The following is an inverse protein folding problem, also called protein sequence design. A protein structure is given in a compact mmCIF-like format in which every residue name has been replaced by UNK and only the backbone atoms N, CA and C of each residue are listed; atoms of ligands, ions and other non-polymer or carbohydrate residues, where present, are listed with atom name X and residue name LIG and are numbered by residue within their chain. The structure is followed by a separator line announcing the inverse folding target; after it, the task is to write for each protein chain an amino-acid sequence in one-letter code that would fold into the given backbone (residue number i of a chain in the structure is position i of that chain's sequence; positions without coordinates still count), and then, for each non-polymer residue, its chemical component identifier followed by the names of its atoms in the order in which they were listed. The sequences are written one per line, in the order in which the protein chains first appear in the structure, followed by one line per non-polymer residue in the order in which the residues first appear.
data_IF_828743714035
#
_entry.id   IF_828743714035
#
_cell.length_a   1.000
_cell.length_b   1.000
_cell.length_c   1.000
_cell.angle_alpha   90.00
_cell.angle_beta   90.00
_cell.angle_gamma   90.00
#
_symmetry.space_group_name_H-M   'P 1'
#
loop_
_entity.id
_entity.type
_entity.pdbx_description
1 polymer ?
#
# COMPACT_ATOMS: atom_id res chain seq x y z
N UNK A 1 -13.19 -15.77 -3.64
CA UNK A 1 -11.74 -15.10 -3.51
C UNK A 1 -11.75 -14.25 -2.18
N UNK A 2 -11.16 -14.74 -1.26
CA UNK A 2 -10.46 -14.03 0.11
C UNK A 2 -9.87 -12.61 0.38
N UNK A 3 -10.01 -11.82 0.81
CA UNK A 3 -9.52 -10.93 0.80
C UNK A 3 -7.94 -11.37 1.12
N UNK A 4 -7.18 -10.70 -0.13
CA UNK A 4 -6.04 -10.82 -0.58
C UNK A 4 -5.28 -9.79 0.57
N UNK A 5 -4.78 -10.75 1.37
CA UNK A 5 -3.91 -10.69 2.78
C UNK A 5 -2.72 -8.81 2.40
N UNK A 6 -3.01 -8.21 2.94
CA UNK A 6 -2.43 -6.75 3.04
C UNK A 6 -0.84 -7.56 3.67
N UNK A 7 0.07 -6.97 2.71
CA UNK A 7 1.49 -6.87 2.67
C UNK A 7 2.27 -6.58 4.13
N UNK A 8 2.85 -7.46 4.98
CA UNK A 8 3.87 -7.17 5.71
C UNK A 8 5.16 -6.22 5.91
N UNK A 9 5.12 -5.36 6.75
CA UNK A 9 6.41 -4.43 6.44
C UNK A 9 7.79 -5.24 6.31
N UNK A 10 8.87 -5.27 5.38
CA UNK A 10 9.71 -6.10 5.13
C UNK A 10 9.82 -7.14 4.30
N UNK A 11 8.01 -7.89 3.91
CA UNK A 11 7.94 -8.53 3.29
C UNK A 11 8.24 -8.18 1.43
N UNK A 12 8.46 -9.23 1.05
CA UNK A 12 8.67 -9.18 -0.65
C UNK A 12 7.17 -9.09 -1.02
N UNK A 13 7.09 -8.34 -2.33
CA UNK A 13 5.22 -8.32 -2.67
C UNK A 13 5.52 -8.63 -3.95
N UNK A 14 4.57 -9.07 -5.14
CA UNK A 14 4.86 -9.23 -6.14
C UNK A 14 3.14 -8.01 -7.10
N UNK A 15 3.81 -7.52 -8.58
CA UNK A 15 2.49 -7.07 -8.83
C UNK A 15 1.29 -7.22 -9.20
N UNK A 16 0.01 -6.68 -8.31
CA UNK A 16 -1.23 -6.99 -7.81
C UNK A 16 -1.32 -7.91 -6.70
N UNK A 17 -0.60 -7.51 -5.65
CA UNK A 17 -0.35 -8.32 -4.18
C UNK A 17 -1.44 -6.62 -3.27
N UNK A 18 -1.79 -6.64 -2.76
CA UNK A 18 -2.46 -5.73 -1.78
C UNK A 18 -1.62 -5.34 -0.56
N UNK A 19 -1.23 -4.22 -0.56
CA UNK A 19 -0.24 -3.59 0.34
C UNK A 19 -0.90 -2.62 1.29
N UNK A 20 -2.27 -1.90 0.99
CA UNK A 20 -3.07 -1.09 2.13
C UNK A 20 -4.32 -0.59 1.77
N UNK A 21 -4.77 0.21 1.96
CA UNK A 21 -6.03 1.48 2.06
C UNK A 21 -5.73 2.77 1.33
N UNK A 22 -6.19 3.09 0.79
CA UNK A 22 -6.00 4.81 0.38
C UNK A 22 -6.74 5.86 1.54
N UNK A 23 -7.38 5.07 2.61
CA UNK A 23 -7.76 5.69 3.22
C UNK A 23 -7.29 6.30 4.58
N UNK A 24 -6.15 4.99 4.70
CA UNK A 24 -4.93 4.75 5.79
C UNK A 24 -3.34 5.33 5.43
N UNK A 25 -3.04 5.46 4.15
CA UNK A 25 -2.22 5.38 3.26
C UNK A 25 -1.97 5.98 2.08
N UNK A 26 -0.77 6.81 1.92
CA UNK A 26 -0.76 7.31 -0.14
C UNK A 26 -0.11 5.66 -0.44
N UNK A 27 -0.59 5.63 -1.78
CA UNK A 27 0.59 5.21 -2.39
C UNK A 27 1.99 5.83 -2.86
N UNK A 28 3.01 4.82 -2.40
CA UNK A 28 4.33 5.37 -2.66
C UNK A 28 4.59 4.87 -3.92
N UNK A 29 6.05 4.88 -3.87
CA UNK A 29 6.59 4.46 -5.32
C UNK A 29 6.77 2.85 -5.13
N UNK A 30 6.17 2.73 -6.48
CA UNK A 30 6.61 0.82 -6.46
C UNK A 30 4.86 0.42 -6.39
N UNK A 31 4.16 1.20 -5.81
CA UNK A 31 2.73 1.10 -5.52
C UNK A 31 1.63 2.02 -6.34
N UNK A 32 0.45 1.40 -6.60
CA UNK A 32 -0.52 2.26 -7.10
C UNK A 32 -2.10 2.54 -6.49
N UNK A 33 -2.29 3.77 -6.60
CA UNK A 33 -4.17 3.56 -5.66
C UNK A 33 -5.51 2.96 -6.86
N UNK A 34 -6.11 1.96 -6.73
CA UNK A 34 -6.94 1.60 -7.46
C UNK A 34 -8.63 2.31 -7.27
N UNK A 35 -8.55 3.42 -8.08
CA UNK A 35 -9.62 4.26 -8.14
C UNK A 35 -10.98 3.42 -7.77
N UNK A 36 -11.27 1.68 -7.95
CA UNK A 36 -12.39 1.51 -8.25
C UNK A 36 -12.34 0.73 -6.93
N UNK A 37 -11.74 0.64 -5.86
CA UNK A 37 -11.68 -0.03 -4.50
C UNK A 37 -11.10 0.70 -3.37
N UNK A 38 -10.36 1.77 -3.71
CA UNK A 38 -9.87 2.33 -2.80
C UNK A 38 -8.53 1.59 -2.24
N UNK A 39 -8.03 0.53 -3.51
CA UNK A 39 -6.79 -0.11 -2.44
C UNK A 39 -5.67 0.24 -3.25
N UNK A 40 -4.60 -0.08 -2.22
CA UNK A 40 -3.47 0.05 -2.87
C UNK A 40 -2.93 -1.16 -3.29
N UNK A 41 -2.09 -1.31 -4.33
CA UNK A 41 -1.46 -2.28 -4.78
C UNK A 41 -0.35 -2.22 -5.15
N UNK A 42 0.49 -3.40 -5.42
CA UNK A 42 2.15 -3.07 -5.88
C UNK A 42 2.25 -3.83 -7.32
N UNK A 43 2.98 -2.60 -8.26
CA UNK A 43 3.28 -3.18 -9.33
C UNK A 43 4.57 -3.12 -9.75
N UNK A 44 5.12 -3.29 -8.49
CA UNK A 44 6.60 -4.18 -8.92
C UNK A 44 6.98 -5.18 -7.89
N UNK A 45 7.91 -5.76 -8.07
CA UNK A 45 8.14 -6.92 -7.54
C UNK A 45 9.39 -6.32 -6.42
N UNK A 46 9.17 -6.34 -5.13
CA UNK A 46 10.11 -5.35 -4.72
C UNK A 46 9.79 -5.87 -3.10
N UNK A 47 10.97 -5.21 -1.83
CA UNK A 47 10.64 -5.33 -0.54
C UNK A 47 9.64 -4.01 -0.07
N UNK A 48 8.36 -4.44 0.71
CA UNK A 48 7.36 -3.53 1.08
C UNK A 48 8.32 -2.62 2.40
N UNK A 49 7.64 -1.39 2.17
CA UNK A 49 8.08 -0.50 3.44
C UNK A 49 6.99 0.72 3.38
N UNK A 50 6.51 0.76 4.70
CA UNK A 50 5.57 1.80 4.98
C UNK A 50 6.36 2.75 5.62
N UNK A 51 6.61 3.80 5.20
CA UNK A 51 7.07 4.88 5.96
C UNK A 51 5.81 5.73 6.70
N UNK A 52 6.23 6.52 8.02
CA UNK A 52 5.10 7.18 9.36
C UNK A 52 4.70 8.47 8.49
N UNK A 53 3.55 8.91 8.93
CA UNK A 53 3.52 10.47 8.40
C UNK A 53 4.35 10.89 8.68
N UNK A 54 4.69 11.76 8.46
CA UNK A 54 5.30 13.04 8.85
C UNK A 54 5.14 13.92 9.94
N UNK A 55 5.93 13.94 10.88
CA UNK A 55 5.48 14.81 12.08
C UNK A 55 4.46 16.43 11.98
N UNK A 56 3.39 16.66 12.51
CA UNK A 56 2.52 17.53 12.22
C UNK A 56 1.39 17.18 11.20
N UNK A 57 1.45 16.39 10.41
CA UNK A 57 0.42 15.76 9.61
C UNK A 57 -1.01 15.54 10.24
N UNK A 58 -1.84 16.08 10.83
CA UNK A 58 -3.24 16.37 11.01
C UNK A 58 -4.14 16.02 10.21
N UNK A 59 -4.57 14.66 10.46
CA UNK A 59 -6.01 14.26 9.21
C UNK A 59 -6.73 15.79 9.35
N UNK A 60 -6.98 16.29 7.89
CA UNK A 60 -8.08 17.20 7.95
C UNK A 60 -9.01 16.64 6.85
#
# INVERSE_FOLDING_TARGET
MGPAAKAKEGEVVTPGEVVGKGTEAVAGKGCYLSPHNNTIYASMTGRFTRSPSPPGSTEN
#
